data_IF_145060648454
#
_entry.id   IF_145060648454
#
_cell.length_a   1.000
_cell.length_b   1.000
_cell.length_c   1.000
_cell.angle_alpha   90.00
_cell.angle_beta   90.00
_cell.angle_gamma   90.00
#
_symmetry.space_group_name_H-M   'P 1'
#
loop_
_entity.id
_entity.type
_entity.pdbx_description
1 polymer ?
#
# COMPACT_ATOMS: atom_id res chain seq x y z
N UNK A 1 22.18 32.38 11.71
CA UNK A 1 22.12 30.47 10.97
C UNK A 1 20.52 30.43 10.95
N UNK A 2 20.54 29.76 9.46
CA UNK A 2 19.40 29.15 9.92
C UNK A 2 19.43 28.11 8.07
N UNK A 3 18.55 27.24 7.84
CA UNK A 3 18.84 26.02 6.84
C UNK A 3 17.73 26.99 5.82
N UNK A 4 18.59 27.23 4.64
CA UNK A 4 17.75 27.55 3.90
C UNK A 4 17.44 26.28 2.94
N UNK A 5 16.16 25.98 2.59
CA UNK A 5 15.68 24.71 1.77
C UNK A 5 16.10 25.34 -0.12
N UNK A 6 17.38 24.56 -0.23
CA UNK A 6 17.93 24.65 -2.00
C UNK A 6 17.34 23.85 -2.71
N UNK A 7 16.85 24.28 -4.14
CA UNK A 7 16.17 23.49 -4.84
C UNK A 7 16.96 22.93 -5.96
N UNK A 8 17.04 21.38 -4.69
CA UNK A 8 17.79 19.90 -5.37
C UNK A 8 16.74 19.52 -6.57
N UNK A 9 17.33 18.82 -7.09
CA UNK A 9 16.73 17.81 -8.47
C UNK A 9 16.76 16.48 -8.12
N UNK A 10 15.40 16.52 -7.04
CA UNK A 10 15.00 15.25 -6.41
C UNK A 10 13.75 14.40 -6.88
N UNK A 11 13.55 15.18 -7.84
CA UNK A 11 12.06 14.45 -8.59
C UNK A 11 12.71 13.44 -10.15
N UNK A 12 13.63 14.30 -10.69
CA UNK A 12 13.90 13.33 -12.24
C UNK A 12 14.42 12.38 -11.82
N UNK A 13 16.01 11.79 -10.82
CA UNK A 13 16.79 10.64 -10.11
C UNK A 13 15.57 9.83 -9.44
N UNK A 14 14.92 10.07 -8.51
CA UNK A 14 13.72 9.45 -7.73
C UNK A 14 12.70 8.56 -8.70
N UNK A 15 12.21 9.79 -9.38
CA UNK A 15 11.30 9.02 -10.39
C UNK A 15 11.37 7.49 -10.85
N UNK A 16 11.92 6.84 -10.84
CA UNK A 16 12.47 5.39 -11.28
C UNK A 16 11.88 4.74 -9.84
N UNK A 17 12.41 4.92 -9.04
CA UNK A 17 11.95 4.53 -8.03
C UNK A 17 10.80 4.66 -6.98
N UNK A 18 10.35 5.51 -7.06
CA UNK A 18 8.81 5.53 -7.26
C UNK A 18 7.93 5.22 -8.31
N UNK A 19 8.33 4.69 -9.71
CA UNK A 19 7.66 4.11 -10.09
C UNK A 19 7.35 2.68 -9.76
N UNK A 20 8.61 2.45 -9.74
CA UNK A 20 8.97 0.90 -9.18
C UNK A 20 8.21 0.58 -7.58
N UNK A 21 8.28 1.29 -6.91
CA UNK A 21 8.05 1.20 -5.49
C UNK A 21 5.85 1.22 -5.78
N UNK A 22 5.32 2.40 -6.44
CA UNK A 22 4.40 2.24 -6.83
C UNK A 22 3.40 1.06 -7.67
N UNK A 23 4.31 0.06 -8.45
CA UNK A 23 3.55 -1.09 -9.35
C UNK A 23 3.83 -1.98 -8.19
N UNK A 24 5.10 -2.16 -7.50
CA UNK A 24 5.23 -3.11 -6.36
C UNK A 24 3.94 -2.72 -5.32
N UNK A 25 3.78 -1.74 -4.65
CA UNK A 25 2.29 -1.49 -3.79
C UNK A 25 1.39 -2.01 -4.88
N UNK A 26 1.03 -1.68 -6.23
CA UNK A 26 -0.22 -1.87 -6.63
C UNK A 26 -0.50 -3.77 -6.95
N UNK A 27 0.49 -3.95 -6.98
CA UNK A 27 0.54 -5.71 -7.30
C UNK A 27 0.80 -6.72 -6.00
N UNK A 28 1.14 -5.79 -4.17
CA UNK A 28 1.33 -6.51 -3.34
C UNK A 28 -0.34 -6.16 -2.84
N UNK A 29 -0.88 -4.96 -3.22
CA UNK A 29 -2.15 -4.90 -2.83
C UNK A 29 -3.14 -5.98 -3.23
N UNK A 30 -2.93 -6.10 -4.69
CA UNK A 30 -3.98 -6.95 -5.22
C UNK A 30 -3.68 -8.46 -4.67
N UNK A 31 -2.62 -8.97 -4.36
CA UNK A 31 -2.33 -10.25 -3.58
C UNK A 31 -2.99 -10.36 -2.61
N UNK A 32 -2.81 -9.29 -1.59
CA UNK A 32 -2.98 -9.11 -0.37
C UNK A 32 -4.77 -9.69 -0.53
N UNK A 33 -5.03 -8.60 -0.71
CA UNK A 33 -6.58 -9.07 -1.47
C UNK A 33 -7.34 -10.21 -1.73
N UNK A 34 -6.34 -10.98 -2.34
CA UNK A 34 -6.76 -12.21 -2.82
C UNK A 34 -6.40 -12.95 -1.88
N UNK A 35 -5.46 -13.27 -1.40
CA UNK A 35 -5.28 -14.10 0.05
C UNK A 35 -5.87 -14.08 1.14
N UNK A 36 -6.63 -12.87 1.65
CA UNK A 36 -7.36 -12.12 2.79
C UNK A 36 -8.38 -12.90 2.56
N UNK A 37 -8.99 -13.34 1.10
CA UNK A 37 -10.27 -14.15 0.80
C UNK A 37 -10.22 -15.53 0.97
N UNK A 38 -9.21 -16.45 1.27
CA UNK A 38 -9.01 -17.37 1.37
C UNK A 38 -9.75 -18.06 2.45
N UNK A 39 -10.11 -19.26 2.53
CA UNK A 39 -11.07 -19.58 3.70
C UNK A 39 -10.36 -19.98 5.09
N UNK A 40 -8.77 -20.47 4.52
CA UNK A 40 -7.96 -20.24 6.18
C UNK A 40 -7.98 -18.89 6.90
N UNK A 41 -8.13 -17.77 5.79
CA UNK A 41 -7.65 -16.06 6.47
C UNK A 41 -9.04 -15.45 6.98
N UNK A 42 -10.20 -16.26 5.86
CA UNK A 42 -11.55 -15.22 5.73
C UNK A 42 -12.03 -15.42 7.48
N UNK A 43 -12.05 -16.45 8.27
CA UNK A 43 -12.42 -16.47 9.62
C UNK A 43 -11.50 -15.59 10.93
N UNK A 44 -10.44 -15.19 10.66
CA UNK A 44 -9.64 -14.61 11.21
C UNK A 44 -9.99 -13.40 11.59
N UNK A 45 -10.02 -13.05 12.99
CA UNK A 45 -10.62 -11.41 13.79
C UNK A 45 -10.05 -10.45 13.46
N UNK A 46 -8.63 -10.86 12.85
CA UNK A 46 -7.49 -10.14 12.16
C UNK A 46 -7.99 -9.09 11.08
N UNK A 47 -8.97 -10.08 10.18
CA UNK A 47 -8.66 -9.61 9.05
C UNK A 47 -9.79 -8.86 8.38
N UNK A 48 -9.33 -7.42 7.75
CA UNK A 48 -10.19 -6.13 8.18
C UNK A 48 -11.09 -6.68 6.61
N UNK A 49 -11.21 -7.81 6.07
CA UNK A 49 -12.30 -7.96 5.26
C UNK A 49 -13.24 -8.27 6.01
N UNK A 50 -13.27 -8.99 7.17
CA UNK A 50 -14.01 -9.70 7.88
C UNK A 50 -15.02 -8.56 8.72
N UNK A 51 -14.64 -7.35 9.01
CA UNK A 51 -15.35 -6.52 9.71
C UNK A 51 -15.43 -5.35 8.81
N UNK A 52 -15.22 -5.35 7.42
CA UNK A 52 -15.80 -4.27 6.54
C UNK A 52 -17.46 -4.77 5.84
N UNK A 53 -17.31 -6.26 5.62
CA UNK A 53 -18.75 -6.85 5.24
C UNK A 53 -19.76 -6.84 6.08
N UNK A 54 -19.08 -6.46 7.55
CA UNK A 54 -20.29 -6.76 8.70
C UNK A 54 -20.78 -5.23 8.79
N UNK A 55 -20.26 -4.18 7.95
CA UNK A 55 -20.64 -2.39 8.54
C UNK A 55 -21.33 -1.69 7.25
N UNK A 56 -21.54 -2.58 6.51
CA UNK A 56 -22.46 -2.16 5.43
C UNK A 56 -23.76 -3.19 5.35
N UNK A 57 -24.41 -3.85 5.51
CA UNK A 57 -25.11 -4.85 6.11
C UNK A 57 -26.33 -4.90 7.56
#
# INVERSE_FOLDING_TARGET
FGLRAWPTPVWKPMSHFIVGGGITFYLVNKLQNSMLQNELYAKDPRNPFGRFKLAFY
#
